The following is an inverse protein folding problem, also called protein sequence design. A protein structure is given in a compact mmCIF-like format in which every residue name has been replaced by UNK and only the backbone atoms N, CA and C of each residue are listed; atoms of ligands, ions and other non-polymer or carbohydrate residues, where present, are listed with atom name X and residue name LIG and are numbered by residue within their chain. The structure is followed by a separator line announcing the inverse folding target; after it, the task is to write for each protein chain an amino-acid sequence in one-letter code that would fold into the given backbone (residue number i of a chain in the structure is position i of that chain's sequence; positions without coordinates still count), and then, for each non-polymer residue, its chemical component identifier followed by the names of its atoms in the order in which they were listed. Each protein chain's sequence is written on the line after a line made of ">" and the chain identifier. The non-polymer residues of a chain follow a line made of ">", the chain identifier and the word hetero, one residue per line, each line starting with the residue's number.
data_IF_765498812543
#
_entry.id   IF_765498812543
#
_cell.length_a   1.000
_cell.length_b   1.000
_cell.length_c   1.000
_cell.angle_alpha   90.00
_cell.angle_beta   90.00
_cell.angle_gamma   90.00
#
_symmetry.space_group_name_H-M   'P 1'
#
loop_
_entity.id
_entity.type
_entity.pdbx_description
1 polymer ?
#
# COMPACT_ATOMS: atom_id res chain seq x y z
N UNK A 1 -13.43 16.44 0.53
CA UNK A 1 -13.68 15.75 1.80
C UNK A 1 -12.34 14.91 2.23
N UNK A 2 -11.38 13.90 1.93
CA UNK A 2 -10.91 13.06 2.78
C UNK A 2 -9.54 14.12 3.16
N UNK A 3 -9.28 15.17 2.69
CA UNK A 3 -7.83 16.05 3.19
C UNK A 3 -8.70 17.22 4.17
N UNK A 4 -9.98 17.45 4.14
CA UNK A 4 -10.41 17.76 5.16
C UNK A 4 -10.39 17.24 6.51
N UNK A 5 -10.90 15.53 6.57
CA UNK A 5 -11.37 14.73 7.50
C UNK A 5 -9.59 15.09 8.05
N UNK A 6 -8.69 14.83 7.03
CA UNK A 6 -7.25 14.48 7.83
C UNK A 6 -6.25 16.02 8.71
N UNK A 7 -7.02 17.04 7.66
CA UNK A 7 -5.77 18.09 7.88
C UNK A 7 -6.81 19.24 9.09
N UNK A 8 -8.20 18.97 9.15
CA UNK A 8 -8.59 19.58 9.92
C UNK A 8 -9.25 19.01 11.00
N UNK A 9 -9.42 17.77 11.05
CA UNK A 9 -10.19 17.20 11.93
C UNK A 9 -9.04 16.08 12.89
N UNK A 10 -7.83 15.92 12.34
CA UNK A 10 -6.90 15.44 12.60
C UNK A 10 -7.16 13.77 12.76
N UNK A 11 -7.93 12.83 12.16
CA UNK A 11 -8.58 11.75 11.55
C UNK A 11 -7.50 10.90 10.47
N UNK A 12 -7.47 9.68 11.27
CA UNK A 12 -6.84 9.04 10.02
C UNK A 12 -8.05 8.48 8.81
N UNK A 13 -7.33 8.08 7.66
CA UNK A 13 -8.58 7.91 6.90
C UNK A 13 -7.85 6.75 6.31
N UNK A 14 -8.69 5.34 6.18
CA UNK A 14 -8.21 3.90 5.76
C UNK A 14 -8.99 4.13 4.49
N UNK A 15 -9.41 3.34 3.33
CA UNK A 15 -9.71 3.02 2.27
C UNK A 15 -9.38 2.06 1.31
N UNK A 16 -10.35 1.47 0.49
CA UNK A 16 -10.11 0.86 -1.06
C UNK A 16 -10.56 1.18 -1.85
N UNK A 17 -9.47 1.76 -2.69
CA UNK A 17 -9.87 2.07 -4.09
C UNK A 17 -9.62 1.02 -5.16
N UNK A 18 -10.69 0.88 -5.95
CA UNK A 18 -10.48 0.25 -7.36
C UNK A 18 -10.12 0.80 -8.32
N UNK A 19 -9.16 0.53 -8.74
CA UNK A 19 -7.87 1.61 -9.76
C UNK A 19 -8.68 3.15 -9.69
N UNK A 20 -7.18 3.32 -8.78
CA UNK A 20 -7.09 4.96 -8.12
C UNK A 20 -6.11 5.28 -9.58
N UNK A 21 -6.75 6.84 -9.94
CA UNK A 21 -6.05 7.70 -10.42
C UNK A 21 -5.06 7.93 -10.02
N UNK A 22 -4.13 8.64 -11.40
CA UNK A 22 -2.15 8.92 -10.33
C UNK A 22 -2.43 9.98 -9.49
N UNK A 23 -3.23 10.86 -9.75
CA UNK A 23 -3.28 12.20 -8.91
C UNK A 23 -3.98 11.99 -7.54
N UNK A 24 -4.83 10.73 -7.44
CA UNK A 24 -5.63 10.14 -6.33
C UNK A 24 -4.61 9.71 -5.36
N UNK A 25 -3.55 8.80 -6.07
CA UNK A 25 -2.67 7.77 -5.41
C UNK A 25 -1.79 9.29 -4.55
N UNK A 26 -1.63 10.12 -5.29
CA UNK A 26 -0.51 11.40 -4.78
C UNK A 26 -0.95 11.44 -3.67
N UNK A 27 -2.40 11.56 -3.34
CA UNK A 27 -3.28 12.52 -2.12
C UNK A 27 -2.57 11.63 -0.99
N UNK A 28 -2.14 10.60 -0.79
CA UNK A 28 -1.95 9.29 0.29
C UNK A 28 -0.57 9.73 0.30
N UNK A 29 -0.29 9.58 2.04
CA UNK A 29 0.87 9.39 2.92
C UNK A 29 1.40 8.25 2.60
N UNK A 30 0.57 7.24 2.76
CA UNK A 30 1.11 5.84 2.97
C UNK A 30 0.06 4.99 2.05
N UNK A 31 0.42 3.91 1.47
CA UNK A 31 -0.58 2.76 0.07
C UNK A 31 0.12 1.66 0.55
N UNK A 32 -1.06 0.40 0.34
CA UNK A 32 -1.06 -0.70 1.23
C UNK A 32 -0.92 -0.93 -0.63
N UNK A 33 -0.22 -2.16 -1.17
CA UNK A 33 -0.58 -3.13 -2.13
C UNK A 33 -0.57 -4.56 -1.77
N UNK A 34 -1.79 -4.94 -2.52
CA UNK A 34 -1.91 -6.47 -2.03
C UNK A 34 -2.37 -7.07 -3.20
N UNK A 35 -1.50 -8.23 -3.14
CA UNK A 35 -1.53 -9.33 -3.95
C UNK A 35 -1.36 -10.71 -3.35
N UNK A 36 -2.43 -11.42 -4.07
CA UNK A 36 -2.16 -12.73 -4.28
C UNK A 36 -2.68 -13.16 -2.33
N UNK A 37 -3.84 -12.37 -2.09
CA UNK A 37 -3.68 -12.69 -0.37
C UNK A 37 -2.91 -11.81 0.61
N UNK A 38 -1.74 -11.30 0.43
CA UNK A 38 -0.50 -11.00 0.80
C UNK A 38 0.04 -9.43 0.30
N UNK A 39 0.40 -8.91 1.90
CA UNK A 39 1.07 -7.68 1.24
C UNK A 39 2.42 -7.38 0.61
N UNK A 40 2.19 -6.64 -0.25
CA UNK A 40 3.28 -6.32 -1.37
C UNK A 40 3.96 -5.39 -1.11
N UNK A 41 3.53 -4.51 -0.81
CA UNK A 41 4.02 -2.88 -0.20
C UNK A 41 3.29 -2.75 0.75
N UNK A 42 4.13 -1.52 1.37
CA UNK A 42 3.34 -1.03 2.56
C UNK A 42 4.36 0.58 2.40
N UNK A 43 3.94 1.69 2.05
CA UNK A 43 4.64 2.95 2.68
C UNK A 43 4.30 4.49 1.37
N UNK A 44 5.19 5.14 1.09
CA UNK A 44 5.05 6.12 0.03
C UNK A 44 4.52 5.46 -1.28
N UNK A 45 4.11 6.43 -2.23
CA UNK A 45 3.97 6.27 -3.79
C UNK A 45 5.55 6.05 -4.46
N UNK A 46 6.44 6.74 -3.73
CA UNK A 46 8.12 6.83 -4.24
C UNK A 46 8.65 5.63 -3.58
N UNK A 47 8.42 5.08 -2.82
CA UNK A 47 9.20 4.20 -1.95
C UNK A 47 8.47 2.60 -2.88
N UNK A 48 7.24 3.01 -3.17
CA UNK A 48 6.85 1.35 -3.59
C UNK A 48 7.68 1.63 -5.16
N UNK A 49 7.83 2.67 -5.83
CA UNK A 49 8.02 2.51 -7.26
C UNK A 49 9.30 2.18 -6.88
N UNK A 50 10.50 2.74 -6.20
CA UNK A 50 11.84 2.22 -5.86
C UNK A 50 11.56 0.95 -5.64
N UNK A 51 11.06 0.57 -4.68
CA UNK A 51 10.77 -0.67 -4.36
C UNK A 51 10.45 -2.15 -5.62
N UNK A 52 9.86 -1.86 -6.19
CA UNK A 52 9.23 -2.72 -7.24
C UNK A 52 10.84 -2.41 -8.32
N UNK A 53 11.06 -1.47 -8.73
CA UNK A 53 12.61 -0.92 -9.43
C UNK A 53 13.79 -2.19 -9.26
N UNK A 54 13.79 -2.03 -7.32
CA UNK A 54 14.77 -3.39 -7.15
C UNK A 54 14.52 -4.62 -7.54
N UNK A 55 13.22 -4.99 -7.73
CA UNK A 55 12.60 -6.18 -7.75
C UNK A 55 13.17 -6.46 -8.86
N UNK A 56 13.13 -5.24 -10.31
CA UNK A 56 13.40 -5.49 -11.74
C UNK A 56 12.68 -4.95 -12.52
N UNK A 57 11.40 -4.46 -12.01
CA UNK A 57 10.32 -3.83 -12.56
C UNK A 57 10.66 -2.24 -12.78
N UNK A 58 11.17 -1.59 -13.05
CA UNK A 58 11.28 -0.33 -13.34
C UNK A 58 10.05 0.17 -13.61
N UNK A 59 9.19 1.33 -13.32
CA UNK A 59 8.10 1.72 -14.10
C UNK A 59 8.62 2.79 -15.33
N UNK A 60 8.18 1.79 -16.22
CA UNK A 60 8.74 3.12 -17.71
C UNK A 60 8.43 4.55 -17.37
N UNK A 61 9.21 5.08 -18.62
CA UNK A 61 8.94 7.07 -18.59
C UNK A 61 8.11 7.81 -19.24
N UNK A 62 7.30 8.33 -18.82
CA UNK A 62 5.67 9.34 -19.21
C UNK A 62 4.93 7.66 -18.64
N UNK A 63 4.58 6.60 -17.96
CA UNK A 63 3.55 5.96 -17.70
C UNK A 63 3.13 6.25 -16.43
N UNK A 64 2.31 6.32 -16.36
CA UNK A 64 1.17 6.14 -15.20
C UNK A 64 1.40 5.61 -13.91
N UNK A 65 1.82 5.97 -12.88
CA UNK A 65 2.64 4.93 -11.70
C UNK A 65 1.00 4.68 -11.18
N UNK A 66 0.02 4.81 -11.07
CA UNK A 66 -0.82 4.20 -10.41
C UNK A 66 -1.26 3.25 -11.11
N UNK A 67 -1.11 3.03 -12.50
CA UNK A 67 -1.25 1.86 -13.33
C UNK A 67 -0.39 0.53 -13.37
N UNK A 68 1.12 1.62 -13.01
CA UNK A 68 2.08 0.63 -12.88
C UNK A 68 2.19 -0.40 -11.94
N UNK A 69 1.77 0.86 -10.80
CA UNK A 69 1.48 -0.26 -9.57
C UNK A 69 0.61 -1.51 -9.60
N UNK A 70 -0.73 -1.17 -10.32
CA UNK A 70 -1.72 -1.82 -10.35
C UNK A 70 -1.50 -3.03 -11.01
N UNK A 71 -0.64 -2.82 -12.43
CA UNK A 71 -0.67 -4.13 -13.57
C UNK A 71 0.90 -5.03 -12.78
N UNK A 72 1.48 -4.72 -12.15
CA UNK A 72 2.85 -5.07 -12.03
C UNK A 72 2.35 -5.99 -10.81
N UNK A 73 1.17 -6.02 -9.96
CA UNK A 73 0.41 -6.81 -9.12
C UNK A 73 -0.86 -7.72 -9.59
N UNK A 74 -1.01 -7.39 -10.50
CA UNK A 74 -1.94 -8.17 -11.31
C UNK A 74 -1.92 -9.95 -11.93
N UNK A 75 -2.89 -10.09 -11.71
CA UNK A 75 -2.58 -11.96 -12.14
C UNK A 75 -3.35 -11.51 -13.80
N UNK A 76 -2.93 -12.37 -15.01
CA UNK A 76 -2.71 -12.08 -16.53
C UNK A 76 -3.65 -13.04 -17.05
N UNK A 77 -4.49 -13.30 -17.66
CA UNK A 77 -5.46 -15.04 -18.02
C UNK A 77 -4.20 -15.98 -18.80
N UNK A 78 -3.30 -15.08 -19.59
CA UNK A 78 -2.53 -15.71 -20.61
C UNK A 78 -1.30 -16.33 -20.47
N UNK A 79 -1.02 -15.32 -18.74
CA UNK A 79 0.57 -15.59 -18.45
C UNK A 79 0.06 -15.88 -17.05
N UNK A 80 -0.85 -17.13 -15.80
CA UNK A 80 -0.92 -16.97 -14.68
C UNK A 80 -0.14 -17.48 -13.95
N UNK A 81 0.51 -18.83 -14.36
CA UNK A 81 1.67 -18.86 -13.69
C UNK A 81 2.77 -18.27 -13.58
N UNK A 82 3.04 -17.93 -14.76
CA UNK A 82 4.70 -16.65 -14.37
C UNK A 82 3.63 -15.19 -13.44
N UNK A 83 3.03 -15.10 -13.95
CA UNK A 83 2.45 -13.78 -13.21
C UNK A 83 1.96 -14.22 -11.65
N UNK A 84 1.74 -15.55 -11.49
CA UNK A 84 1.70 -15.82 -9.74
C UNK A 84 3.12 -15.81 -9.02
N UNK A 85 4.24 -16.48 -9.60
CA UNK A 85 5.35 -16.72 -9.27
C UNK A 85 5.84 -15.28 -9.59
N UNK A 86 5.76 -14.26 -10.30
CA UNK A 86 6.35 -12.82 -9.69
C UNK A 86 5.82 -12.09 -8.94
N UNK A 87 4.13 -12.59 -8.34
CA UNK A 87 3.25 -11.82 -7.24
C UNK A 87 4.03 -12.55 -6.04
N UNK A 88 4.08 -14.31 -5.72
CA UNK A 88 5.05 -14.73 -4.75
C UNK A 88 6.39 -13.99 -4.57
N UNK A 89 7.33 -13.90 -5.31
CA UNK A 89 8.47 -13.41 -5.64
C UNK A 89 8.44 -11.79 -4.66
N UNK A 90 7.32 -11.10 -5.08
CA UNK A 90 6.93 -9.42 -4.74
C UNK A 90 6.89 -9.83 -3.01
N UNK A 91 6.25 -10.13 -2.64
CA UNK A 91 5.86 -11.14 -1.26
C UNK A 91 6.32 -10.97 -0.57
N UNK A 92 7.21 -12.50 -0.86
CA UNK A 92 8.33 -12.61 -0.08
C UNK A 92 9.27 -11.81 -0.23
N UNK A 93 9.89 -10.94 -0.77
CA UNK A 93 10.88 -10.25 -0.77
C UNK A 93 10.55 -9.10 0.06
N UNK A 94 9.44 -8.46 -0.03
CA UNK A 94 8.68 -7.34 0.54
C UNK A 94 8.71 -7.78 2.42
N UNK A 95 8.25 -9.12 2.43
CA UNK A 95 8.38 -9.41 4.05
C UNK A 95 9.51 -9.78 4.81
N UNK A 96 10.63 -8.88 4.07
CA UNK A 96 11.88 -9.55 4.99
C UNK A 96 12.91 -8.16 3.97
N UNK A 97 12.07 -7.47 3.57
CA UNK A 97 13.37 -6.21 3.03
C UNK A 97 13.02 -4.96 3.97
N UNK A 98 14.08 -4.11 3.95
CA UNK A 98 14.51 -2.89 5.24
C UNK A 98 12.60 -1.91 5.08
N UNK A 99 11.93 -1.67 3.87
CA UNK A 99 10.62 -1.13 3.99
C UNK A 99 9.59 -1.53 4.96
N UNK A 100 9.38 -2.98 4.85
CA UNK A 100 8.26 -3.73 5.73
C UNK A 100 8.98 -3.68 7.12
N UNK A 101 10.15 -3.17 7.72
CA UNK A 101 10.98 -3.18 9.13
C UNK A 101 10.22 -2.01 9.22
N UNK A 102 10.94 -0.80 8.48
CA UNK A 102 10.17 0.77 8.57
C UNK A 102 9.00 0.57 9.36
N UNK A 103 8.11 -0.37 8.23
CA UNK A 103 6.43 -0.46 8.68
C UNK A 103 6.23 -0.96 10.14
N UNK A 104 7.20 -2.23 10.58
CA UNK A 104 6.63 -3.04 11.84
C UNK A 104 7.29 -2.26 12.92
N UNK A 105 8.30 -1.28 12.98
CA UNK A 105 9.00 -0.60 13.94
C UNK A 105 8.26 0.61 13.97
N UNK A 106 7.26 1.47 13.20
CA UNK A 106 6.42 2.33 13.74
C UNK A 106 5.25 1.79 14.45
N UNK A 107 4.89 0.71 13.73
CA UNK A 107 3.66 0.15 14.11
C UNK A 107 3.73 -0.42 15.48
N UNK A 108 4.98 -0.57 16.03
CA UNK A 108 5.83 -1.37 17.10
C UNK A 108 5.88 -0.25 17.98
N UNK A 109 6.38 1.00 17.67
CA UNK A 109 5.88 1.87 18.39
C UNK A 109 4.74 2.43 19.09
N UNK A 110 4.28 2.81 18.11
CA UNK A 110 2.74 3.37 18.55
C UNK A 110 2.37 2.22 19.16
N UNK A 111 2.56 1.04 18.73
CA UNK A 111 1.45 0.05 19.88
C UNK A 111 2.01 0.39 21.68
N UNK A 112 3.12 0.52 21.85
CA UNK A 112 4.20 0.32 22.94
C UNK A 112 4.39 1.79 23.59
N UNK A 113 4.20 2.44 23.01
CA UNK A 113 4.33 3.90 22.99
C UNK A 113 2.70 5.12 23.75
N UNK A 114 1.87 4.18 22.70
CA UNK A 114 0.47 5.56 22.54
C UNK A 114 -0.53 5.25 23.49
N UNK A 115 -0.54 5.96 24.26
CA UNK A 115 -1.80 6.60 24.86
C UNK A 115 -3.24 6.88 24.03
N UNK A 116 -3.44 6.09 23.46
CA UNK A 116 -5.07 6.50 22.80
C UNK A 116 -5.86 5.36 23.60
N UNK A 117 -6.85 6.49 24.13
CA UNK A 117 -7.77 5.88 24.74
C UNK A 117 -9.22 5.42 23.33
N UNK A 118 -9.28 4.12 23.77
CA UNK A 118 -9.59 3.42 22.28
C UNK A 118 -11.04 3.57 22.77
N UNK A 119 -12.25 4.87 23.02
CA UNK A 119 -13.28 4.53 23.52
C UNK A 119 -14.13 4.68 21.74
N UNK A 120 -14.01 3.07 21.40
CA UNK A 120 -15.03 2.89 20.70
C UNK A 120 -16.77 2.64 20.86
N UNK A 121 -17.44 3.48 20.46
CA UNK A 121 -18.87 2.98 20.16
C UNK A 121 -18.87 2.91 19.08
N UNK A 122 -19.34 1.38 19.12
CA UNK A 122 -19.67 1.16 17.78
C UNK A 122 -21.63 1.86 17.79
N UNK A 123 -22.09 2.50 16.42
CA UNK A 123 -23.10 2.99 16.50
C UNK A 123 -24.09 1.21 16.28
N UNK A 124 -24.93 1.12 17.10
CA UNK A 124 -26.12 0.23 16.93
C UNK A 124 -26.50 -0.41 15.55
N UNK A 125 -26.40 -0.79 15.08
CA UNK A 125 -27.00 -1.05 13.49
C UNK A 125 -28.33 -0.15 13.33
N UNK A 126 -28.07 0.31 12.14
CA UNK A 126 -30.09 0.49 11.54
C UNK A 126 -30.12 -0.68 10.70
#
# INVERSE_FOLDING_TARGET
>A
MMRELTSQRKKTVLCTIHQPSSELIDMFDKIILLADSRTAFIGSKDAALAFLESQGYPCPYGYNPADFLIKSLAVTTNDELSSRRRLKRICDEFSVCDFAKEVDLEINYQTHVGTYDVSFEIPSRI
#
